data_IF_417208167787
#
_entry.id   IF_417208167787
#
_cell.length_a   1.000
_cell.length_b   1.000
_cell.length_c   1.000
_cell.angle_alpha   90.00
_cell.angle_beta   90.00
_cell.angle_gamma   90.00
#
_symmetry.space_group_name_H-M   'P 1'
#
loop_
_entity.id
_entity.type
_entity.pdbx_description
1 polymer ?
#
# COMPACT_ATOMS: atom_id res chain seq x y z
N UNK A 1 -18.25 9.06 -3.25
CA UNK A 1 -18.07 8.11 -4.52
C UNK A 1 -19.16 7.07 -4.53
N UNK A 2 -19.77 6.54 -5.26
CA UNK A 2 -20.85 5.70 -5.62
C UNK A 2 -20.88 4.65 -5.40
N UNK A 3 -20.47 3.74 -4.36
CA UNK A 3 -20.21 2.78 -3.46
C UNK A 3 -21.88 2.61 -2.93
N UNK A 4 -22.65 1.86 -3.83
CA UNK A 4 -24.33 1.97 -4.01
C UNK A 4 -24.67 0.15 -3.14
N UNK A 5 -24.05 -0.98 -3.40
CA UNK A 5 -24.38 -2.02 -2.78
C UNK A 5 -22.68 -2.66 -2.14
N UNK A 6 -23.34 -3.55 -1.46
CA UNK A 6 -22.30 -4.50 -0.87
C UNK A 6 -22.48 -6.13 -1.46
N UNK A 7 -21.63 -6.60 -1.48
CA UNK A 7 -21.12 -8.18 -1.95
C UNK A 7 -21.73 -8.69 -0.71
N UNK A 8 -22.83 -9.55 -0.97
CA UNK A 8 -23.04 -10.93 0.50
C UNK A 8 -22.40 -11.75 0.21
N UNK A 9 -21.99 -13.00 1.43
CA UNK A 9 -21.08 -13.99 1.30
C UNK A 9 -21.60 -15.30 -0.04
N UNK A 10 -23.29 -15.04 0.21
CA UNK A 10 -23.20 -16.24 -1.32
C UNK A 10 -23.06 -15.08 -2.55
N UNK A 11 -22.50 -13.88 -2.67
CA UNK A 11 -22.73 -13.24 -3.58
C UNK A 11 -23.27 -12.79 -4.63
N UNK A 12 -24.43 -12.49 -3.94
CA UNK A 12 -25.73 -11.91 -4.05
C UNK A 12 -25.11 -10.19 -3.79
N UNK A 13 -26.14 -9.20 -3.90
CA UNK A 13 -26.07 -8.15 -3.70
C UNK A 13 -27.19 -7.07 -2.77
N UNK A 14 -26.99 -6.43 -2.03
CA UNK A 14 -27.97 -5.38 -1.00
C UNK A 14 -27.37 -4.18 -1.23
N UNK A 15 -28.32 -3.20 -1.40
CA UNK A 15 -28.02 -1.29 -1.14
C UNK A 15 -27.32 -1.13 0.78
N UNK A 16 -26.18 -0.71 0.18
CA UNK A 16 -25.41 -0.38 1.62
C UNK A 16 -26.67 0.31 2.67
N UNK A 17 -27.54 1.03 2.36
CA UNK A 17 -28.41 2.06 3.16
C UNK A 17 -28.87 0.71 3.81
N UNK A 18 -29.54 -0.25 3.10
CA UNK A 18 -30.94 -1.13 3.30
C UNK A 18 -29.83 -2.16 4.12
N UNK A 19 -28.77 -2.52 4.23
CA UNK A 19 -28.08 -3.64 4.40
C UNK A 19 -27.43 -2.91 6.08
N UNK A 20 -27.60 -1.64 6.11
CA UNK A 20 -27.07 -0.72 7.26
C UNK A 20 -28.24 -0.59 8.35
N UNK A 21 -29.63 -0.95 7.84
CA UNK A 21 -30.47 -1.17 8.81
C UNK A 21 -31.05 -2.03 9.99
N UNK A 22 -31.54 -1.72 10.93
CA UNK A 22 -31.85 -2.99 11.88
C UNK A 22 -32.81 -4.19 11.21
N UNK A 23 -32.30 -4.99 11.54
CA UNK A 23 -32.89 -6.18 10.91
C UNK A 23 -32.61 -6.01 9.23
N UNK A 24 -31.96 -5.27 8.73
CA UNK A 24 -31.88 -4.67 7.41
C UNK A 24 -30.59 -6.21 6.26
N UNK A 25 -30.39 -7.36 7.30
CA UNK A 25 -29.63 -8.24 6.89
C UNK A 25 -30.22 -9.34 5.48
N UNK A 26 -29.68 -9.59 4.23
CA UNK A 26 -30.76 -10.07 3.91
C UNK A 26 -30.55 -11.93 4.39
N UNK A 27 -29.56 -12.36 4.93
CA UNK A 27 -29.27 -13.58 5.39
C UNK A 27 -29.42 -13.33 6.31
N UNK A 28 -30.05 -12.66 7.31
CA UNK A 28 -30.62 -13.03 8.68
C UNK A 28 -29.21 -12.86 9.69
N UNK A 29 -28.71 -13.41 9.46
CA UNK A 29 -27.18 -13.68 10.48
C UNK A 29 -26.19 -12.75 9.60
N UNK A 30 -25.58 -10.97 10.33
CA UNK A 30 -24.94 -11.12 9.28
C UNK A 30 -23.61 -11.06 9.22
N UNK A 31 -22.94 -11.36 8.32
CA UNK A 31 -21.67 -11.47 8.23
C UNK A 31 -20.50 -10.41 8.51
N UNK A 32 -20.88 -9.01 9.17
CA UNK A 32 -19.74 -8.50 10.05
C UNK A 32 -20.63 -7.30 10.85
N UNK A 33 -20.36 -6.79 11.94
CA UNK A 33 -20.62 -5.98 12.40
C UNK A 33 -21.16 -4.83 11.69
N UNK A 34 -21.90 -4.18 12.41
CA UNK A 34 -22.51 -2.83 11.51
C UNK A 34 -21.49 -1.52 11.49
N UNK A 35 -20.73 -1.04 12.92
CA UNK A 35 -19.38 -0.22 12.68
C UNK A 35 -18.75 -0.94 11.84
N UNK A 36 -17.98 -2.18 11.49
CA UNK A 36 -17.58 -2.16 10.36
C UNK A 36 -17.35 -1.92 9.02
N UNK A 37 -19.07 -2.59 8.65
CA UNK A 37 -19.85 -2.42 7.39
C UNK A 37 -20.02 -0.69 7.30
N UNK A 38 -20.26 -0.10 8.33
CA UNK A 38 -20.13 1.58 8.00
C UNK A 38 -18.88 2.18 7.73
N UNK A 39 -17.92 1.79 8.08
CA UNK A 39 -16.22 2.22 8.04
C UNK A 39 -16.24 1.65 6.18
N UNK A 40 -16.29 0.52 5.97
CA UNK A 40 -16.15 -0.15 4.80
C UNK A 40 -16.83 0.14 3.49
N UNK A 41 -17.85 0.52 3.79
CA UNK A 41 -18.75 1.07 2.82
C UNK A 41 -18.90 2.81 2.73
N UNK A 42 -18.34 3.36 3.41
CA UNK A 42 -17.77 4.60 3.38
C UNK A 42 -16.74 4.94 2.20
N UNK A 43 -17.51 5.96 1.24
CA UNK A 43 -16.44 6.14 0.03
C UNK A 43 -16.82 7.80 -0.14
N UNK A 44 -15.81 8.53 -0.58
CA UNK A 44 -15.54 9.99 -0.30
C UNK A 44 -15.98 10.41 -1.36
N UNK A 45 -17.15 11.47 -1.09
CA UNK A 45 -17.65 12.36 -2.45
C UNK A 45 -16.21 12.58 -3.68
N UNK A 46 -16.45 12.07 -4.86
CA UNK A 46 -15.24 12.81 -5.30
C UNK A 46 -15.54 14.48 -6.19
N UNK A 47 -14.39 14.68 -5.30
CA UNK A 47 -14.53 16.56 -5.72
C UNK A 47 -13.16 16.95 -7.00
N UNK A 48 -12.78 16.12 -7.57
CA UNK A 48 -11.53 16.43 -8.60
C UNK A 48 -10.40 15.43 -7.87
N UNK A 49 -9.26 16.02 -9.21
CA UNK A 49 -7.85 14.97 -8.98
C UNK A 49 -7.49 15.15 -7.97
N UNK A 50 -6.86 14.48 -7.22
CA UNK A 50 -6.29 14.68 -5.81
C UNK A 50 -4.69 14.09 -6.41
N UNK A 51 -3.74 14.60 -5.17
CA UNK A 51 -2.79 14.06 -5.52
C UNK A 51 -2.35 12.52 -5.22
N UNK A 52 -3.10 11.60 -4.34
CA UNK A 52 -3.62 9.85 -4.85
C UNK A 52 -3.85 9.87 -5.82
N UNK A 53 -4.39 10.10 -6.88
CA UNK A 53 -4.86 10.12 -7.99
C UNK A 53 -3.55 9.72 -8.93
N UNK A 54 -2.80 9.86 -8.79
CA UNK A 54 -0.99 9.48 -9.63
C UNK A 54 -1.05 8.05 -9.49
N UNK A 55 -1.27 7.43 -8.36
CA UNK A 55 -1.62 5.96 -8.06
C UNK A 55 -2.22 5.50 -8.78
N UNK A 56 -3.56 5.83 -9.56
CA UNK A 56 -4.55 5.09 -10.37
C UNK A 56 -4.53 5.60 -11.86
N UNK A 57 -4.87 4.89 -12.41
CA UNK A 57 -5.51 5.00 -14.20
C UNK A 57 -6.37 5.92 -14.22
N UNK A 58 -6.17 6.74 -15.13
CA UNK A 58 -7.27 8.07 -15.45
C UNK A 58 -8.69 6.85 -15.95
N UNK A 59 -8.57 5.69 -16.45
CA UNK A 59 -10.21 5.42 -16.90
C UNK A 59 -10.88 4.42 -15.43
N UNK A 60 -9.88 3.98 -14.89
CA UNK A 60 -10.11 3.65 -13.57
C UNK A 60 -10.96 4.87 -12.54
N UNK A 61 -10.38 6.14 -12.27
CA UNK A 61 -10.45 7.00 -11.65
C UNK A 61 -11.98 7.79 -12.33
N UNK A 62 -12.19 7.82 -13.45
CA UNK A 62 -13.60 8.66 -14.02
C UNK A 62 -14.61 7.00 -14.14
N UNK A 63 -14.15 5.68 -14.09
CA UNK A 63 -15.24 5.03 -13.65
C UNK A 63 -16.13 5.12 -12.03
N UNK A 64 -14.78 5.23 -11.48
CA UNK A 64 -15.12 5.59 -9.58
C UNK A 64 -15.93 6.76 -9.89
N UNK A 65 -15.33 7.83 -10.69
CA UNK A 65 -16.13 8.92 -10.43
C UNK A 65 -17.72 8.97 -10.87
N UNK A 66 -17.79 8.27 -11.72
CA UNK A 66 -19.17 8.32 -12.60
C UNK A 66 -20.28 7.12 -12.65
N UNK A 67 -19.61 5.78 -12.12
CA UNK A 67 -20.55 4.54 -11.99
C UNK A 67 -20.55 3.96 -10.90
N UNK A 68 -21.76 3.82 -10.67
CA UNK A 68 -22.43 3.49 -9.14
C UNK A 68 -21.75 1.46 -9.35
N UNK A 69 -20.97 1.04 -8.03
CA UNK A 69 -20.24 -0.19 -8.16
C UNK A 69 -20.61 -0.82 -7.00
N UNK A 70 -20.27 -1.91 -6.94
CA UNK A 70 -20.08 -2.99 -5.74
C UNK A 70 -18.89 -2.62 -4.98
N UNK A 71 -19.11 -2.50 -3.28
CA UNK A 71 -18.36 -2.62 -2.45
C UNK A 71 -18.53 -4.24 -1.95
N UNK A 72 -16.79 -5.34 -2.21
CA UNK A 72 -16.84 -6.49 -1.02
C UNK A 72 -16.61 -6.11 -0.08
N UNK A 73 -16.79 -5.82 1.26
CA UNK A 73 -16.61 -5.39 2.52
C UNK A 73 -15.44 -6.04 2.81
N UNK A 74 -15.09 -7.49 2.65
CA UNK A 74 -13.67 -7.88 3.18
C UNK A 74 -12.39 -7.25 2.32
N UNK A 75 -12.51 -7.03 0.59
CA UNK A 75 -11.20 -6.22 0.10
C UNK A 75 -11.31 -4.76 0.63
N UNK A 76 -12.48 -4.07 1.56
CA UNK A 76 -11.78 -3.03 2.40
C UNK A 76 -11.24 -3.31 3.42
N UNK A 77 -11.13 -3.99 3.96
CA UNK A 77 -10.37 -4.32 5.24
C UNK A 77 -9.23 -3.91 5.78
N UNK A 78 -8.17 -3.34 4.49
CA UNK A 78 -6.64 -2.88 4.59
C UNK A 78 -6.81 -1.64 4.08
N UNK A 79 -7.65 -0.90 3.51
CA UNK A 79 -8.18 0.99 2.98
C UNK A 79 -8.66 1.50 4.53
N UNK A 80 -9.28 0.32 5.29
CA UNK A 80 -10.10 0.86 6.30
C UNK A 80 -8.61 1.08 7.31
N UNK A 81 -8.25 -0.44 7.59
CA UNK A 81 -6.91 -0.33 8.83
C UNK A 81 -5.87 0.67 8.84
N UNK A 82 -5.71 1.08 7.00
CA UNK A 82 -4.68 2.33 6.25
C UNK A 82 -5.45 3.77 6.88
N UNK A 83 -6.45 3.95 6.40
CA UNK A 83 -7.11 5.12 7.31
C UNK A 83 -7.36 5.47 8.79
N UNK A 84 -7.75 4.33 9.64
CA UNK A 84 -7.62 4.26 10.86
C UNK A 84 -5.87 4.44 11.35
N UNK A 85 -4.84 3.91 10.64
CA UNK A 85 -3.48 3.89 10.73
C UNK A 85 -2.98 5.89 10.74
N UNK A 86 -3.58 6.12 9.75
CA UNK A 86 -3.34 7.87 9.72
C UNK A 86 -3.90 8.44 10.74
N UNK A 87 -5.38 8.30 10.79
CA UNK A 87 -5.81 9.21 11.89
C UNK A 87 -5.12 8.86 13.44
N UNK A 88 -4.88 7.83 13.76
CA UNK A 88 -3.97 7.63 15.29
C UNK A 88 -2.70 8.41 14.99
N UNK A 89 -1.96 8.01 14.08
CA UNK A 89 -0.72 9.24 14.01
C UNK A 89 -1.05 10.64 14.09
N UNK A 90 -2.34 10.91 13.41
CA UNK A 90 -2.61 12.74 13.30
C UNK A 90 -3.05 13.32 14.65
N UNK A 91 -3.52 11.56 15.33
CA UNK A 91 -3.63 12.28 16.66
C UNK A 91 -2.69 12.95 17.81
N UNK A 92 -1.47 12.20 17.53
CA UNK A 92 -0.05 12.77 18.60
C UNK A 92 0.81 14.06 17.41
N UNK A 93 -0.33 14.94 16.67
CA UNK A 93 0.06 15.96 16.35
C UNK A 93 1.12 17.66 17.29
N UNK A 94 -0.06 17.65 17.82
CA UNK A 94 -0.05 18.47 18.85
C UNK A 94 0.81 18.77 20.00
N UNK A 95 2.22 18.01 20.11
CA UNK A 95 3.76 17.60 20.64
C UNK A 95 4.34 18.48 20.18
N UNK A 96 4.53 18.83 18.63
CA UNK A 96 5.77 19.15 18.02
C UNK A 96 5.30 20.42 16.96
N UNK A 97 6.02 20.98 16.42
CA UNK A 97 6.05 21.67 15.26
C UNK A 97 5.63 20.82 14.26
N UNK A 98 4.53 20.06 13.99
CA UNK A 98 4.14 19.38 13.04
C UNK A 98 3.19 19.55 12.20
N UNK A 99 3.06 19.70 10.67
CA UNK A 99 1.99 20.22 9.79
C UNK A 99 1.32 18.75 10.03
N UNK A 100 0.48 18.44 9.97
CA UNK A 100 -0.52 16.87 9.91
C UNK A 100 -1.68 16.76 9.62
N UNK A 101 -2.13 16.01 8.26
CA UNK A 101 -3.39 15.92 7.69
C UNK A 101 -3.78 17.10 7.16
N UNK A 102 -3.18 17.99 6.67
CA UNK A 102 -2.93 19.63 6.39
C UNK A 102 -3.83 19.25 4.86
N UNK A 103 -5.05 20.20 4.69
CA UNK A 103 -5.50 20.52 3.26
C UNK A 103 -4.76 21.21 2.55
N UNK A 104 -4.28 20.93 1.36
CA UNK A 104 -3.93 21.92 0.45
C UNK A 104 -4.22 21.71 -0.89
N UNK A 105 -4.70 22.89 -1.65
CA UNK A 105 -5.45 22.96 -2.55
C UNK A 105 -4.96 24.86 -3.61
N UNK A 106 -4.76 24.09 -4.97
CA UNK A 106 -4.66 24.70 -6.06
C UNK A 106 -6.00 25.00 -6.80
N UNK A 107 -5.88 25.62 -8.22
CA UNK A 107 -6.71 25.70 -9.05
C UNK A 107 -7.07 24.51 -9.64
N UNK A 108 -6.41 23.28 -9.80
CA UNK A 108 -6.19 22.08 -10.28
C UNK A 108 -6.61 21.23 -9.32
N UNK A 109 -6.19 21.34 -8.37
CA UNK A 109 -6.06 19.97 -7.47
C UNK A 109 -6.35 20.45 -6.05
N UNK A 110 -6.88 19.43 -5.40
CA UNK A 110 -6.90 19.39 -3.94
C UNK A 110 -6.92 17.82 -3.49
N UNK A 111 -5.45 17.98 -1.78
CA UNK A 111 -5.42 16.74 -1.28
C UNK A 111 -5.05 16.92 0.13
N UNK A 112 -4.62 16.26 1.13
CA UNK A 112 -4.24 15.67 2.51
C UNK A 112 -2.88 15.47 2.41
N UNK A 113 -1.75 16.12 2.82
CA UNK A 113 -0.38 15.58 2.83
C UNK A 113 -0.89 15.26 4.60
N UNK A 114 0.19 14.02 4.88
CA UNK A 114 0.22 13.37 6.02
C UNK A 114 0.85 14.09 7.34
N UNK A 115 1.93 14.33 6.60
CA UNK A 115 2.91 14.84 7.88
C UNK A 115 4.21 15.73 7.10
N UNK A 116 4.12 17.37 7.52
CA UNK A 116 5.87 17.66 7.12
C UNK A 116 5.93 18.24 8.56
N UNK A 117 7.33 17.96 8.38
CA UNK A 117 8.17 18.19 10.02
C UNK A 117 9.55 19.14 9.71
N UNK A 118 10.09 20.14 10.38
CA UNK A 118 11.50 20.43 10.24
C UNK A 118 12.28 19.28 10.01
N UNK A 119 13.04 19.39 8.85
CA UNK A 119 14.81 18.73 8.70
C UNK A 119 15.55 18.90 9.96
N UNK A 120 15.52 17.99 11.03
CA UNK A 120 16.84 18.46 12.01
C UNK A 120 18.18 18.52 11.54
N UNK A 121 18.50 18.03 10.26
CA UNK A 121 19.91 18.10 9.79
C UNK A 121 19.93 19.32 8.79
N UNK A 122 18.51 20.05 8.68
CA UNK A 122 18.65 21.24 8.17
C UNK A 122 17.54 22.46 8.53
N UNK A 123 17.60 23.11 9.60
CA UNK A 123 16.75 23.47 10.05
C UNK A 123 15.99 24.83 9.52
N UNK A 124 16.13 25.29 8.27
CA UNK A 124 15.71 26.00 7.62
C UNK A 124 14.69 25.43 6.37
N UNK A 125 14.62 24.10 6.60
CA UNK A 125 13.38 23.25 5.68
C UNK A 125 12.79 22.02 6.28
N UNK A 126 12.22 21.18 5.27
CA UNK A 126 11.00 20.27 5.63
C UNK A 126 11.33 18.84 5.37
N UNK A 127 11.03 17.66 6.12
CA UNK A 127 10.95 16.55 5.64
C UNK A 127 9.01 16.45 5.77
N UNK A 128 9.24 15.54 4.10
CA UNK A 128 7.77 15.59 3.65
C UNK A 128 7.49 13.91 3.71
N UNK A 129 6.50 13.30 5.14
CA UNK A 129 6.41 12.05 4.85
C UNK A 129 5.03 11.48 4.66
N UNK A 130 5.32 10.60 3.78
CA UNK A 130 3.77 10.00 3.68
C UNK A 130 3.40 8.47 4.59
N UNK A 131 2.14 8.03 5.39
CA UNK A 131 2.34 7.37 5.97
C UNK A 131 1.54 6.09 4.72
N UNK A 132 2.26 5.18 4.98
CA UNK A 132 2.03 3.51 3.85
C UNK A 132 1.73 1.94 4.56
N UNK A 133 0.44 1.77 4.68
CA UNK A 133 0.50 0.36 5.25
C UNK A 133 0.38 0.02 4.12
N UNK A 134 1.38 -1.51 3.43
CA UNK A 134 1.85 -2.38 2.93
C UNK A 134 1.50 -3.80 3.36
N UNK A 135 1.43 -4.55 2.33
CA UNK A 135 2.13 -5.94 2.38
C UNK A 135 3.44 -5.69 2.40
N UNK A 136 4.17 -6.79 2.87
CA UNK A 136 5.97 -7.35 2.65
C UNK A 136 6.53 -7.47 0.91
N UNK A 137 5.37 -7.66 0.20
CA UNK A 137 5.23 -7.83 -1.19
C UNK A 137 5.56 -6.58 -1.81
N UNK A 138 4.57 -5.54 -1.50
CA UNK A 138 5.32 -4.32 -2.06
C UNK A 138 6.49 -3.28 -1.06
N UNK A 139 6.72 -3.72 -0.09
CA UNK A 139 7.64 -3.57 0.53
C UNK A 139 9.04 -3.69 -0.04
N UNK A 140 9.07 -4.81 -0.73
CA UNK A 140 10.11 -5.67 -1.16
C UNK A 140 10.44 -4.84 -2.69
N UNK A 141 9.50 -4.93 -3.01
CA UNK A 141 8.98 -4.11 -4.76
C UNK A 141 9.57 -2.61 -4.30
N UNK A 142 9.13 -1.87 -3.44
CA UNK A 142 9.89 -0.51 -2.93
C UNK A 142 11.10 -0.23 -2.65
N UNK A 143 11.74 -1.67 -2.36
CA UNK A 143 13.20 -1.32 -1.62
C UNK A 143 13.94 -2.35 -3.02
N UNK A 144 13.36 -2.72 -4.04
CA UNK A 144 14.19 -3.16 -5.04
C UNK A 144 15.00 -4.80 -4.55
N UNK A 145 13.98 -5.25 -3.70
CA UNK A 145 14.18 -6.49 -2.75
C UNK A 145 13.63 -7.61 -4.23
N UNK A 146 15.13 -7.92 -4.91
CA UNK A 146 14.56 -9.51 -6.05
C UNK A 146 15.24 -10.53 -5.74
N UNK A 147 14.73 -11.66 -6.24
CA UNK A 147 15.09 -13.44 -6.61
C UNK A 147 16.00 -13.34 -7.67
N UNK A 148 17.34 -13.39 -7.73
CA UNK A 148 18.20 -14.61 -8.23
C UNK A 148 18.27 -15.94 -7.67
N UNK A 149 18.31 -16.78 -8.94
CA UNK A 149 18.42 -18.30 -8.55
C UNK A 149 19.95 -18.65 -9.42
N UNK A 150 20.83 -18.71 -8.55
CA UNK A 150 21.77 -19.57 -8.50
C UNK A 150 22.18 -20.88 -8.64
N UNK A 151 22.76 -21.90 -9.92
CA UNK A 151 22.76 -23.18 -9.91
C UNK A 151 24.26 -23.36 -8.98
N UNK A 152 24.23 -24.12 -8.05
CA UNK A 152 25.75 -24.24 -7.13
C UNK A 152 25.87 -26.38 -7.51
N UNK A 153 27.03 -26.55 -7.51
CA UNK A 153 27.27 -27.71 -7.61
C UNK A 153 27.67 -28.51 -6.63
N UNK A 154 26.85 -29.38 -6.35
CA UNK A 154 26.51 -30.38 -4.76
C UNK A 154 28.21 -30.85 -4.58
N UNK A 155 29.82 -31.13 -3.78
CA UNK A 155 30.45 -31.26 -3.55
C UNK A 155 30.54 -32.14 -2.62
N UNK A 156 31.46 -33.44 -2.41
CA UNK A 156 31.25 -34.52 -1.52
C UNK A 156 31.99 -33.95 -0.53
N UNK A 157 32.39 -35.01 0.38
CA UNK A 157 33.23 -34.32 1.66
C UNK A 157 35.14 -34.30 1.37
N UNK A 158 35.05 -34.43 0.24
CA UNK A 158 36.48 -34.38 -0.31
C UNK A 158 36.50 -33.02 -1.43
N UNK A 159 35.63 -32.36 -1.60
CA UNK A 159 35.48 -31.44 -2.94
C UNK A 159 34.99 -31.54 -3.64
N UNK A 160 34.72 -33.19 -4.03
CA UNK A 160 34.78 -33.41 -5.80
C UNK A 160 33.06 -33.24 -6.03
N UNK A 161 32.96 -33.09 -7.53
CA UNK A 161 31.63 -32.37 -7.78
C UNK A 161 30.81 -34.23 -7.58
N UNK A 162 29.54 -34.20 -7.04
CA UNK A 162 29.04 -35.27 -6.74
C UNK A 162 28.34 -35.47 -8.14
N UNK A 163 28.48 -36.62 -8.87
CA UNK A 163 27.98 -37.08 -10.00
C UNK A 163 26.59 -37.84 -10.15
N UNK A 164 25.80 -37.78 -11.05
CA UNK A 164 24.48 -37.98 -10.75
C UNK A 164 24.44 -39.59 -11.73
N UNK A 165 24.50 -40.49 -10.70
CA UNK A 165 24.10 -42.17 -10.85
C UNK A 165 23.34 -42.46 -11.84
N UNK A 166 21.97 -42.13 -11.71
CA UNK A 166 21.39 -42.55 -12.72
C UNK A 166 20.26 -41.46 -13.35
N UNK A 167 19.27 -42.36 -14.77
CA UNK A 167 18.79 -41.21 -14.98
C UNK A 167 18.91 -40.47 -16.69
N UNK A 168 18.40 -40.02 -17.12
CA UNK A 168 18.49 -38.84 -18.44
C UNK A 168 19.82 -38.07 -18.55
N UNK A 169 20.55 -37.85 -17.52
CA UNK A 169 21.44 -36.41 -17.53
C UNK A 169 22.74 -37.53 -16.40
N UNK A 170 22.67 -39.09 -16.31
CA UNK A 170 23.84 -39.40 -15.58
C UNK A 170 25.10 -39.43 -16.22
N UNK A 171 26.13 -38.77 -15.69
CA UNK A 171 27.52 -38.33 -15.48
C UNK A 171 27.26 -37.13 -15.39
N UNK A 172 26.56 -36.62 -15.50
CA UNK A 172 26.86 -34.71 -14.96
C UNK A 172 26.89 -34.49 -13.52
N UNK A 173 27.46 -33.69 -13.37
CA UNK A 173 27.72 -32.94 -12.10
C UNK A 173 25.77 -32.79 -11.80
N UNK A 174 25.78 -32.94 -10.35
CA UNK A 174 24.43 -32.71 -9.32
C UNK A 174 24.63 -31.17 -8.89
N UNK A 175 23.75 -30.74 -9.47
CA UNK A 175 23.42 -28.93 -8.69
C UNK A 175 22.07 -28.69 -8.15
N UNK A 176 22.18 -27.85 -7.20
CA UNK A 176 21.34 -27.62 -6.49
C UNK A 176 20.93 -25.61 -6.26
N UNK A 177 19.63 -25.91 -7.04
CA UNK A 177 18.88 -23.95 -7.01
C UNK A 177 19.33 -23.49 -6.01
N UNK A 178 20.14 -22.45 -5.98
CA UNK A 178 20.13 -21.53 -4.20
C UNK A 178 19.31 -20.33 -4.75
N UNK A 179 18.06 -19.86 -4.07
CA UNK A 179 17.21 -18.88 -4.38
C UNK A 179 18.06 -17.89 -3.72
N UNK A 180 19.01 -16.65 -3.93
CA UNK A 180 19.13 -15.50 -2.87
C UNK A 180 18.34 -14.37 -3.28
N UNK A 181 18.49 -13.63 -2.20
CA UNK A 181 17.64 -12.60 -2.13
C UNK A 181 18.72 -11.03 -2.30
N UNK A 182 18.36 -10.62 -3.73
CA UNK A 182 19.46 -9.60 -3.84
C UNK A 182 18.66 -7.98 -4.14
N UNK A 183 19.38 -7.01 -3.65
CA UNK A 183 18.82 -5.37 -3.78
C UNK A 183 19.02 -4.91 -5.41
N UNK A 184 18.21 -4.75 -5.85
CA UNK A 184 18.53 -4.42 -7.16
C UNK A 184 17.99 -3.22 -7.69
N UNK A 185 18.84 -1.85 -7.95
CA UNK A 185 18.16 -0.58 -7.56
C UNK A 185 17.15 -0.17 -8.75
N UNK A 186 17.48 -0.73 -9.88
CA UNK A 186 16.90 -0.50 -11.20
C UNK A 186 15.11 -1.74 -11.18
N UNK A 187 14.80 -2.23 -9.90
CA UNK A 187 13.93 -3.07 -9.94
C UNK A 187 12.79 -2.42 -9.16
N UNK A 188 12.92 -1.36 -8.43
CA UNK A 188 12.52 -0.16 -7.22
C UNK A 188 11.34 0.36 -7.87
N UNK A 189 9.77 -0.18 -7.01
CA UNK A 189 9.05 0.38 -7.90
C UNK A 189 8.01 1.83 -6.69
N UNK A 190 8.43 2.59 -7.09
CA UNK A 190 8.00 3.97 -6.19
C UNK A 190 6.98 5.38 -7.09
N UNK A 191 7.13 4.69 -8.78
CA UNK A 191 6.60 5.99 -9.30
C UNK A 191 5.60 6.59 -9.06
N UNK A 192 4.56 5.83 -8.28
CA UNK A 192 3.58 6.02 -7.90
C UNK A 192 3.31 7.44 -6.74
N UNK A 193 4.39 6.57 -5.69
CA UNK A 193 4.49 7.56 -4.84
C UNK A 193 5.02 8.67 -4.97
N UNK A 194 6.22 8.45 -5.67
CA UNK A 194 7.10 9.84 -5.99
C UNK A 194 6.39 10.96 -6.41
N UNK A 195 4.87 10.26 -7.73
CA UNK A 195 4.36 11.32 -8.18
C UNK A 195 3.47 12.57 -6.73
N UNK A 196 2.86 11.27 -6.16
CA UNK A 196 1.95 11.45 -5.18
C UNK A 196 2.75 12.75 -4.31
N UNK A 197 4.12 12.43 -3.56
CA UNK A 197 4.62 13.45 -2.92
C UNK A 197 5.50 14.62 -3.39
N UNK A 198 5.67 14.34 -4.71
CA UNK A 198 5.99 15.39 -5.59
C UNK A 198 5.37 16.72 -5.83
N UNK A 199 4.06 16.35 -5.83
CA UNK A 199 2.91 16.93 -5.94
C UNK A 199 2.58 17.45 -4.93
N UNK A 200 2.65 17.23 -3.44
CA UNK A 200 2.44 17.48 -2.36
C UNK A 200 3.53 18.51 -1.53
N UNK A 201 4.78 18.27 -1.87
CA UNK A 201 6.01 19.19 -2.34
C UNK A 201 5.80 20.65 -2.82
N UNK A 202 5.44 20.46 -4.20
CA UNK A 202 4.87 21.63 -5.07
C UNK A 202 4.26 22.59 -4.06
N UNK A 203 2.99 21.80 -3.68
CA UNK A 203 2.11 22.49 -2.23
C UNK A 203 2.80 23.47 -1.61
N UNK A 204 3.49 22.70 -0.57
CA UNK A 204 4.11 22.81 0.35
C UNK A 204 5.03 24.65 0.38
N UNK A 205 5.84 24.05 -1.05
CA UNK A 205 6.82 25.12 -1.19
C UNK A 205 6.39 26.21 -1.90
N UNK A 206 4.86 25.97 -2.63
CA UNK A 206 4.90 27.18 -2.72
C UNK A 206 3.70 28.26 -1.74
N UNK A 207 3.38 27.75 -0.50
CA UNK A 207 3.21 28.18 0.82
C UNK A 207 4.24 28.65 1.80
N UNK A 208 5.67 28.49 1.21
CA UNK A 208 7.16 28.74 2.15
C UNK A 208 6.93 28.08 2.85
N UNK A 209 7.60 26.79 2.52
CA UNK A 209 7.55 25.25 3.28
C UNK A 209 8.46 24.80 2.15
N UNK A 210 10.18 25.17 2.48
CA UNK A 210 10.69 24.36 1.40
C UNK A 210 11.13 23.26 2.01
N UNK A 211 10.84 22.30 0.84
CA UNK A 211 10.98 20.78 1.34
C UNK A 211 12.81 19.93 0.98
N UNK A 212 13.51 19.30 2.07
CA UNK A 212 14.75 19.11 1.65
C UNK A 212 14.75 17.68 1.54
N UNK A 213 13.76 17.29 1.57
CA UNK A 213 13.36 15.34 1.77
C UNK A 213 11.89 15.04 1.53
N UNK A 214 12.08 13.67 0.47
CA UNK A 214 10.38 13.16 0.68
C UNK A 214 10.70 11.79 1.00
N UNK A 215 10.27 10.99 1.94
CA UNK A 215 10.01 9.93 2.27
C UNK A 215 8.89 9.30 2.70
N UNK A 216 8.64 8.14 2.82
CA UNK A 216 7.40 7.29 3.01
C UNK A 216 8.05 6.29 4.47
N UNK A 217 6.99 6.32 5.63
CA UNK A 217 7.05 5.60 6.60
C UNK A 217 5.80 4.18 6.39
N UNK A 218 6.59 2.98 5.97
CA UNK A 218 5.49 1.88 5.67
C UNK A 218 5.33 0.97 7.03
N UNK A 219 4.47 1.07 6.93
CA UNK A 219 4.07 0.08 8.20
C UNK A 219 3.36 -1.50 7.55
N UNK A 220 4.45 -2.76 7.93
CA UNK A 220 4.28 -3.75 6.98
C UNK A 220 3.15 -4.76 7.57
N UNK A 221 1.75 -4.79 7.51
CA UNK A 221 0.90 -5.30 7.67
C UNK A 221 0.57 -6.85 8.21
N UNK A 222 1.69 -7.78 7.36
CA UNK A 222 2.24 -9.19 7.38
C UNK A 222 3.19 -8.81 7.83
N UNK A 223 4.01 -8.08 8.48
CA UNK A 223 5.55 -8.12 9.14
C UNK A 223 5.33 -9.57 10.36
N UNK A 224 6.49 -10.12 10.64
CA UNK A 224 7.13 -10.79 11.37
C UNK A 224 6.11 -12.31 11.00
N UNK A 225 5.60 -12.73 9.47
CA UNK A 225 5.04 -14.12 9.26
C UNK A 225 5.90 -14.47 8.46
N UNK A 226 5.80 -15.95 8.16
CA UNK A 226 6.62 -16.58 7.54
C UNK A 226 6.71 -16.44 5.80
N UNK A 227 5.44 -15.98 5.19
CA UNK A 227 5.02 -15.37 4.36
C UNK A 227 5.59 -14.06 4.05
N UNK A 228 5.73 -12.98 4.69
CA UNK A 228 7.03 -12.25 4.99
C UNK A 228 7.95 -12.16 4.50
N UNK A 229 8.80 -13.07 5.65
CA UNK A 229 9.79 -13.75 4.99
C UNK A 229 10.55 -13.82 3.82
N UNK A 230 9.55 -14.93 2.91
CA UNK A 230 9.70 -15.69 1.91
C UNK A 230 9.19 -14.96 0.55
N UNK A 231 8.59 -13.91 0.50
CA UNK A 231 8.17 -13.19 -0.10
C UNK A 231 7.89 -12.02 -0.41
N UNK A 232 8.19 -11.05 0.93
CA UNK A 232 8.56 -9.91 0.74
C UNK A 232 9.42 -9.96 1.91
#
# INVERSE_FOLDING_TARGET
MPAKWFKCPDEETIPIDACLKNGGCRMQNRCATRPYLRLVGFDREWKGVSPSSAGNGPRMLYLKATVDYIIDPNDRVWAAFGTSTHELLGMHKHQDNILSEERLSDGEMHGMADVLEMDEAKPDFFVLTDYKTWGSYKVAKSLGITTETTEETILDDNGEPVILKSGKNKGTPKTRKITNRIVDPASVDLKSEELQLNRYRIFYEAYGFPVSRMQIQVVSRDGGTYIAQNRG
#
